data_IF_615098696807
#
_entry.id   IF_615098696807
#
_cell.length_a   1.000
_cell.length_b   1.000
_cell.length_c   1.000
_cell.angle_alpha   90.00
_cell.angle_beta   90.00
_cell.angle_gamma   90.00
#
_symmetry.space_group_name_H-M   'P 1'
#
loop_
_entity.id
_entity.type
_entity.pdbx_description
1 polymer ?
#
# COMPACT_ATOMS: atom_id res chain seq x y z
N UNK A 1 7.79 -0.98 9.27
CA UNK A 1 7.77 -1.00 8.07
C UNK A 1 8.13 -2.12 7.38
N UNK A 2 9.27 -3.03 8.10
CA UNK A 2 8.85 -4.30 7.64
C UNK A 2 7.50 -5.39 7.11
N UNK A 3 7.19 -5.60 8.44
CA UNK A 3 5.78 -5.59 8.48
C UNK A 3 4.90 -5.61 7.28
N UNK A 4 5.04 -4.60 7.04
CA UNK A 4 3.86 -3.86 5.87
C UNK A 4 3.91 -3.96 4.73
N UNK A 5 5.68 -4.09 4.39
CA UNK A 5 6.45 -5.14 3.26
C UNK A 5 5.78 -6.10 2.93
N UNK A 6 5.89 -6.99 3.94
CA UNK A 6 5.91 -8.58 3.77
C UNK A 6 4.35 -8.51 4.15
N UNK A 7 3.66 -7.50 4.64
CA UNK A 7 1.86 -7.77 3.98
C UNK A 7 1.38 -7.05 2.52
N UNK A 8 2.25 -6.19 1.86
CA UNK A 8 1.99 -6.51 0.60
C UNK A 8 2.26 -7.28 -0.37
N UNK A 9 3.76 -8.26 0.01
CA UNK A 9 4.15 -9.65 -0.62
C UNK A 9 3.18 -10.32 -0.30
N UNK A 10 2.86 -10.40 0.41
CA UNK A 10 1.89 -11.46 0.73
C UNK A 10 0.41 -11.55 0.17
N UNK A 11 0.19 -10.13 0.02
CA UNK A 11 -0.79 -9.99 -1.05
C UNK A 11 -0.60 -10.43 -2.50
N UNK A 12 0.12 -10.05 -2.82
CA UNK A 12 0.94 -10.30 -4.51
C UNK A 12 0.76 -11.80 -4.52
N UNK A 13 1.57 -12.20 -3.79
CA UNK A 13 2.02 -13.80 -3.69
C UNK A 13 0.80 -15.04 -3.68
N UNK A 14 -0.44 -14.15 -2.98
CA UNK A 14 -1.83 -14.75 -3.11
C UNK A 14 -2.24 -14.44 -4.42
N UNK A 15 -2.38 -13.21 -5.17
CA UNK A 15 -3.07 -12.94 -6.24
C UNK A 15 -2.54 -13.95 -7.58
N UNK A 16 -1.16 -14.55 -7.42
CA UNK A 16 -0.54 -15.03 -8.20
C UNK A 16 -0.39 -17.00 -7.68
N UNK A 17 -0.82 -17.27 -6.70
CA UNK A 17 -1.25 -18.74 -6.43
C UNK A 17 0.16 -18.93 -6.40
N UNK A 18 1.09 -18.33 -5.71
CA UNK A 18 2.48 -18.69 -5.10
C UNK A 18 2.32 -19.15 -3.34
N UNK A 19 1.22 -20.44 -3.09
CA UNK A 19 1.18 -21.04 -1.69
C UNK A 19 1.95 -20.94 -0.68
N UNK A 20 3.21 -21.95 -1.68
CA UNK A 20 4.18 -22.11 -0.82
C UNK A 20 4.78 -21.41 0.02
N UNK A 21 5.30 -20.23 -0.96
CA UNK A 21 5.79 -19.32 -0.49
C UNK A 21 5.42 -17.90 0.40
N UNK A 22 3.73 -18.24 0.28
CA UNK A 22 3.04 -17.16 0.98
C UNK A 22 2.84 -17.68 2.53
N UNK A 23 3.18 -18.97 2.94
CA UNK A 23 3.06 -19.70 4.00
C UNK A 23 4.50 -19.20 4.93
N UNK A 24 5.73 -19.22 4.13
CA UNK A 24 6.79 -18.45 4.24
C UNK A 24 7.09 -17.00 5.18
N UNK A 25 6.06 -16.19 4.30
CA UNK A 25 6.31 -15.06 4.67
C UNK A 25 5.16 -15.09 5.79
N UNK A 26 4.10 -15.64 5.71
CA UNK A 26 2.97 -15.81 6.82
C UNK A 26 4.18 -16.01 8.12
N UNK A 27 4.77 -16.63 7.95
CA UNK A 27 5.58 -17.57 9.00
C UNK A 27 6.56 -16.17 9.87
N UNK A 28 6.74 -15.24 9.05
CA UNK A 28 7.56 -13.92 8.99
C UNK A 28 7.18 -12.77 9.68
N UNK A 29 6.03 -12.67 9.46
CA UNK A 29 4.36 -11.80 9.82
C UNK A 29 4.09 -12.00 10.86
N UNK A 30 3.93 -13.14 10.93
CA UNK A 30 3.60 -13.90 12.58
C UNK A 30 4.62 -13.27 13.31
N UNK A 31 6.17 -13.54 13.35
CA UNK A 31 7.20 -13.31 14.26
C UNK A 31 7.06 -11.81 14.26
N UNK A 32 6.80 -11.03 13.44
CA UNK A 32 7.03 -9.55 13.84
C UNK A 32 5.87 -8.83 14.45
N UNK A 33 4.58 -9.61 14.32
CA UNK A 33 3.53 -8.75 14.88
C UNK A 33 3.58 -9.60 16.36
N UNK A 34 4.35 -10.30 16.76
CA UNK A 34 4.35 -10.72 17.59
C UNK A 34 5.36 -10.04 18.54
N UNK A 35 6.28 -9.56 17.76
CA UNK A 35 7.36 -8.83 18.87
C UNK A 35 6.71 -7.44 18.59
N UNK A 36 6.18 -7.13 17.66
CA UNK A 36 5.43 -5.78 17.94
C UNK A 36 4.36 -5.89 19.19
N UNK A 37 4.18 -7.19 19.48
CA UNK A 37 2.77 -7.02 20.73
C UNK A 37 1.35 -6.70 19.81
N UNK A 38 1.34 -7.33 18.87
CA UNK A 38 0.18 -6.71 17.79
C UNK A 38 -0.31 -8.53 17.42
N UNK A 39 0.05 -9.35 17.76
CA UNK A 39 -0.01 -10.61 17.19
C UNK A 39 -1.70 -11.37 17.49
N UNK A 40 -2.57 -10.39 18.23
CA UNK A 40 -3.96 -11.18 18.42
C UNK A 40 -4.24 -10.35 17.63
N UNK A 41 -4.31 -9.45 16.69
CA UNK A 41 -4.93 -8.99 16.13
C UNK A 41 -5.25 -9.97 14.71
N UNK A 42 -4.39 -11.03 14.62
CA UNK A 42 -4.13 -11.47 13.53
C UNK A 42 -4.51 -13.31 13.69
N UNK A 43 -6.21 -13.33 12.91
CA UNK A 43 -6.20 -14.91 12.84
C UNK A 43 -4.96 -15.63 11.91
N UNK A 44 -3.97 -15.63 12.44
CA UNK A 44 -2.92 -16.77 11.70
C UNK A 44 -3.46 -17.58 10.59
N UNK A 45 -4.39 -18.62 11.25
CA UNK A 45 -4.94 -20.02 11.28
C UNK A 45 -5.96 -19.54 9.57
N UNK A 46 -6.82 -18.70 9.76
CA UNK A 46 -7.20 -18.20 8.85
C UNK A 46 -6.56 -17.38 7.15
N UNK A 47 -5.58 -16.54 7.98
CA UNK A 47 -5.20 -16.05 6.75
C UNK A 47 -4.07 -17.19 5.93
N UNK A 48 -3.67 -18.40 6.78
CA UNK A 48 -3.04 -19.56 6.33
C UNK A 48 -4.12 -20.13 5.64
N UNK A 49 -4.90 -20.77 5.78
CA UNK A 49 -6.08 -21.45 5.19
C UNK A 49 -6.25 -20.64 3.61
N UNK A 50 -7.08 -19.06 3.65
CA UNK A 50 -6.86 -18.00 2.49
C UNK A 50 -5.89 -17.93 1.88
N UNK A 51 -4.49 -17.93 2.34
CA UNK A 51 -3.39 -18.28 1.44
C UNK A 51 -3.46 -19.30 0.34
N UNK A 52 -3.74 -20.42 1.32
CA UNK A 52 -4.14 -21.70 0.35
C UNK A 52 -5.02 -22.00 -0.77
N UNK A 53 -5.61 -21.11 -0.28
CA UNK A 53 -7.21 -21.24 -1.51
C UNK A 53 -7.37 -19.30 -2.30
N UNK A 54 -6.68 -19.64 -3.71
CA UNK A 54 -6.54 -18.21 -4.64
C UNK A 54 -8.12 -18.16 -4.34
N UNK A 55 -9.29 -18.56 -4.57
CA UNK A 55 -10.53 -18.66 -4.36
C UNK A 55 -11.33 -17.32 -3.95
N UNK A 56 -10.25 -17.32 -2.76
CA UNK A 56 -10.63 -16.23 -1.68
C UNK A 56 -9.75 -14.77 -1.43
N UNK A 57 -9.69 -13.98 -2.51
CA UNK A 57 -8.54 -13.15 -2.39
C UNK A 57 -9.81 -12.04 -1.81
N UNK A 58 -11.09 -11.18 -1.95
CA UNK A 58 -12.22 -10.40 -1.54
C UNK A 58 -12.36 -11.07 0.37
N UNK A 59 -12.12 -12.11 0.70
CA UNK A 59 -11.88 -12.49 1.58
C UNK A 59 -10.86 -12.25 2.46
N UNK A 60 -9.60 -12.55 2.28
CA UNK A 60 -7.89 -12.34 2.44
C UNK A 60 -8.21 -10.97 2.82
N UNK A 61 -8.55 -9.77 1.92
CA UNK A 61 -8.58 -8.53 1.70
C UNK A 61 -9.43 -7.87 3.00
N UNK A 62 -10.94 -8.19 3.00
CA UNK A 62 -11.93 -8.00 4.22
C UNK A 62 -11.24 -8.43 6.07
N UNK A 63 -10.95 -9.74 5.65
CA UNK A 63 -10.04 -10.02 6.96
C UNK A 63 -8.46 -8.75 7.67
N UNK A 64 -7.86 -8.58 6.31
CA UNK A 64 -6.89 -7.84 6.57
C UNK A 64 -7.11 -6.31 6.49
N UNK A 65 -8.24 -5.75 6.27
CA UNK A 65 -8.62 -4.72 6.47
C UNK A 65 -9.48 -4.71 7.69
N UNK A 66 -10.12 -5.58 8.30
CA UNK A 66 -10.83 -5.63 9.28
C UNK A 66 -8.96 -6.17 10.73
N UNK A 67 -8.61 -7.02 10.46
CA UNK A 67 -7.47 -6.77 11.41
C UNK A 67 -6.48 -5.52 11.61
N UNK A 68 -6.40 -4.85 10.42
CA UNK A 68 -6.03 -3.49 10.43
C UNK A 68 -6.37 -2.90 11.26
N UNK A 69 -7.96 -2.30 11.24
CA UNK A 69 -8.12 -1.39 11.47
C UNK A 69 -8.61 -1.64 13.40
N UNK A 70 -8.48 -3.09 13.61
CA UNK A 70 -8.73 -2.71 15.49
C UNK A 70 -7.14 -3.19 15.73
N UNK A 71 -6.18 -3.58 15.30
CA UNK A 71 -5.15 -2.98 15.21
C UNK A 71 -4.58 -1.36 15.67
N UNK A 72 -5.03 -0.81 14.57
CA UNK A 72 -4.87 0.75 14.27
C UNK A 72 -5.62 1.28 15.78
N UNK A 73 -6.86 1.27 15.99
CA UNK A 73 -7.41 1.62 17.61
C UNK A 73 -6.38 1.10 18.80
N UNK A 74 -6.25 -0.43 18.63
CA UNK A 74 -5.59 -0.47 19.80
C UNK A 74 -4.16 0.33 19.71
N UNK A 75 -3.80 0.12 18.87
CA UNK A 75 -2.21 1.09 18.84
C UNK A 75 -2.32 2.76 19.11
N UNK A 76 -3.48 3.04 18.72
CA UNK A 76 -4.05 4.91 19.31
C UNK A 76 -4.40 4.83 20.67
N UNK A 77 -4.74 3.62 21.38
CA UNK A 77 -5.21 3.49 23.11
C UNK A 77 -3.85 3.70 23.18
N UNK A 78 -3.09 2.68 22.93
CA UNK A 78 -2.07 2.76 23.75
C UNK A 78 -0.98 3.60 23.45
N UNK A 79 -0.84 4.34 22.39
CA UNK A 79 0.20 5.76 22.44
C UNK A 79 1.00 4.92 21.13
N UNK A 80 0.84 4.42 20.39
CA UNK A 80 2.01 3.57 19.77
C UNK A 80 0.95 3.74 18.22
N UNK A 81 0.20 4.86 17.50
CA UNK A 81 0.06 5.28 16.27
C UNK A 81 1.38 5.54 15.29
N UNK A 82 2.76 5.73 15.72
CA UNK A 82 3.72 5.94 14.88
C UNK A 82 3.96 4.11 14.43
N UNK A 83 3.82 3.23 15.29
CA UNK A 83 3.59 1.41 14.49
C UNK A 83 2.56 1.46 12.73
N UNK A 84 1.13 1.92 13.35
CA UNK A 84 0.44 1.86 11.97
C UNK A 84 0.79 2.66 10.93
N UNK A 85 1.51 4.05 11.10
CA UNK A 85 2.10 5.10 10.24
C UNK A 85 3.45 4.16 9.46
N UNK A 86 4.10 3.70 9.98
CA UNK A 86 5.03 2.71 9.67
C UNK A 86 5.00 1.98 8.40
N UNK A 87 3.83 0.83 9.45
CA UNK A 87 3.02 -0.56 8.48
C UNK A 87 2.84 0.56 6.91
N UNK A 88 1.68 1.39 7.35
CA UNK A 88 1.19 1.70 5.86
C UNK A 88 2.11 2.39 4.81
N UNK A 89 3.47 3.15 5.50
CA UNK A 89 4.48 3.48 4.61
C UNK A 89 5.11 2.24 4.05
N UNK A 90 4.83 0.98 4.78
CA UNK A 90 5.94 0.17 3.92
C UNK A 90 4.75 -0.75 3.10
N UNK A 91 3.45 -1.08 3.90
CA UNK A 91 2.44 -1.24 2.52
C UNK A 91 2.81 -0.50 0.99
N UNK A 92 2.54 0.75 1.02
CA UNK A 92 2.41 1.63 0.33
C UNK A 92 3.67 1.60 -0.83
N UNK A 93 5.22 1.10 0.10
CA UNK A 93 6.14 1.26 -1.29
C UNK A 93 6.52 0.06 -1.66
N UNK A 94 6.10 -1.25 -1.05
CA UNK A 94 6.15 -2.31 -1.64
C UNK A 94 5.09 -2.61 -2.83
N UNK A 95 4.05 -1.73 -3.09
CA UNK A 95 3.08 -1.47 -3.67
C UNK A 95 3.70 -0.74 -4.73
N UNK A 96 4.18 0.03 -4.82
CA UNK A 96 5.01 1.05 -5.68
C UNK A 96 5.86 0.38 -6.67
N UNK A 97 6.77 -0.39 -5.72
CA UNK A 97 8.05 -1.40 -6.16
C UNK A 97 7.35 -2.49 -6.81
N UNK A 98 6.54 -2.90 -6.42
CA UNK A 98 5.81 -4.14 -7.34
C UNK A 98 5.05 -3.82 -8.73
N UNK A 99 4.65 -3.00 -8.31
CA UNK A 99 3.63 -1.94 -9.66
C UNK A 99 4.50 -1.61 -10.60
N UNK A 100 5.61 -1.49 -10.27
CA UNK A 100 7.13 -0.62 -10.92
C UNK A 100 7.71 -1.82 -11.71
N UNK A 101 7.75 -2.95 -11.07
CA UNK A 101 8.63 -3.86 -11.69
C UNK A 101 7.67 -4.41 -12.72
N UNK A 102 6.41 -4.51 -12.58
CA UNK A 102 5.41 -5.39 -13.28
C UNK A 102 5.44 -4.40 -14.51
N UNK A 103 5.75 -3.34 -14.62
CA UNK A 103 5.35 -2.18 -15.60
C UNK A 103 6.83 -2.11 -16.38
N UNK A 104 7.91 -2.49 -15.77
CA UNK A 104 9.23 -2.42 -16.34
C UNK A 104 9.08 -3.52 -17.35
N UNK A 105 8.84 -4.52 -16.82
CA UNK A 105 8.57 -5.85 -17.92
C UNK A 105 7.88 -5.99 -18.71
N UNK A 106 6.71 -5.37 -18.52
CA UNK A 106 5.43 -5.35 -19.44
C UNK A 106 4.49 -4.07 -19.32
N UNK A 107 5.09 -2.85 -19.98
CA UNK A 107 4.83 -1.60 -20.23
C UNK A 107 3.22 -1.46 -20.56
N UNK A 108 2.55 -0.92 -19.84
CA UNK A 108 0.98 -1.12 -20.04
C UNK A 108 0.29 0.71 -19.51
N UNK A 109 -0.70 1.28 -20.22
CA UNK A 109 -0.96 2.39 -19.70
C UNK A 109 -1.66 2.48 -18.71
N UNK A 110 -2.66 1.54 -18.21
CA UNK A 110 -3.24 1.50 -16.40
C UNK A 110 -2.48 1.26 -15.79
N UNK A 111 -1.31 0.68 -15.76
CA UNK A 111 -0.27 0.13 -14.79
C UNK A 111 0.24 1.68 -14.31
N UNK A 112 0.54 2.65 -15.59
CA UNK A 112 1.84 3.92 -15.53
C UNK A 112 0.35 4.78 -15.20
N UNK A 113 -0.96 5.06 -15.11
CA UNK A 113 -1.94 5.85 -14.82
C UNK A 113 -1.72 5.15 -13.46
N UNK A 114 -1.71 3.98 -12.54
CA UNK A 114 -2.10 4.05 -11.53
C UNK A 114 -0.87 3.93 -10.24
N UNK A 115 0.25 3.99 -11.38
CA UNK A 115 1.79 4.68 -10.33
C UNK A 115 1.42 6.44 -10.26
N UNK A 116 0.76 6.94 -11.70
CA UNK A 116 0.41 8.49 -11.36
C UNK A 116 -0.31 8.77 -10.28
N UNK A 117 -1.33 8.15 -10.34
CA UNK A 117 -2.44 8.47 -9.23
C UNK A 117 -1.78 8.35 -7.36
N UNK A 118 -1.17 7.66 -7.21
CA UNK A 118 0.14 7.50 -6.27
C UNK A 118 0.69 9.03 -5.86
N UNK A 119 0.41 9.84 -6.68
CA UNK A 119 0.47 11.19 -5.82
C UNK A 119 -0.24 11.65 -5.10
N UNK A 120 -1.59 11.45 -4.54
CA UNK A 120 -2.18 11.44 -4.00
C UNK A 120 -1.98 10.97 -2.39
N UNK A 121 -2.05 9.70 -2.47
CA UNK A 121 -1.56 8.92 -1.47
C UNK A 121 0.01 9.16 -0.78
N UNK A 122 0.98 9.42 -1.66
CA UNK A 122 2.43 9.71 -0.90
C UNK A 122 2.29 11.34 -0.46
N UNK A 123 1.25 12.08 -1.07
CA UNK A 123 0.45 13.41 -0.21
C UNK A 123 0.45 13.25 1.06
N UNK A 124 -0.63 12.17 0.85
CA UNK A 124 -1.71 12.08 2.62
C UNK A 124 -0.41 10.97 3.38
N UNK A 125 0.16 10.37 3.12
CA UNK A 125 1.28 9.62 3.58
C UNK A 125 2.12 10.48 4.26
N UNK A 126 3.02 11.53 3.42
CA UNK A 126 3.86 12.43 3.85
C UNK A 126 3.41 13.31 5.03
N UNK A 127 1.90 13.75 5.03
CA UNK A 127 1.46 14.37 6.25
C UNK A 127 1.36 13.53 7.24
N UNK A 128 1.32 12.30 7.50
CA UNK A 128 1.43 11.59 8.74
C UNK A 128 2.92 10.98 9.25
N UNK A 129 3.41 10.73 8.27
CA UNK A 129 4.96 10.46 8.63
C UNK A 129 5.93 11.94 9.50
N UNK A 130 5.17 13.16 9.29
CA UNK A 130 5.49 14.38 9.20
C UNK A 130 5.24 14.84 10.85
N UNK A 131 4.48 13.95 11.28
CA UNK A 131 3.49 14.45 12.60
C UNK A 131 4.88 13.70 13.52
N UNK A 132 5.85 13.03 12.90
CA UNK A 132 6.71 12.00 13.94
C UNK A 132 7.76 12.52 13.68
N UNK A 133 8.10 13.62 12.69
CA UNK A 133 9.66 14.31 12.39
C UNK A 133 10.39 14.72 13.73
N UNK A 134 10.34 14.95 14.77
CA UNK A 134 10.86 14.97 16.03
C UNK A 134 11.79 13.21 16.35
N UNK A 135 11.13 12.47 15.76
CA UNK A 135 11.96 10.90 16.41
C UNK A 135 12.71 10.67 15.23
N UNK A 136 13.58 10.80 15.88
CA UNK A 136 15.09 10.00 14.52
C UNK A 136 15.14 9.34 14.14
N UNK A 137 14.12 7.89 14.70
CA UNK A 137 13.95 6.80 13.78
C UNK A 137 12.87 7.29 12.85
N UNK A 138 12.09 8.28 12.60
CA UNK A 138 11.64 8.88 11.63
C UNK A 138 12.25 10.22 10.37
N UNK A 139 13.24 10.56 10.78
CA UNK A 139 14.11 11.73 10.38
C UNK A 139 14.52 10.88 9.00
N UNK A 140 15.48 9.74 9.20
CA UNK A 140 15.98 9.01 7.67
C UNK A 140 14.93 8.28 6.94
N UNK A 141 14.01 8.22 7.28
CA UNK A 141 12.55 7.58 6.81
C UNK A 141 11.79 8.65 5.89
N UNK A 142 11.34 9.76 6.62
CA UNK A 142 10.77 10.87 5.89
C UNK A 142 11.81 11.80 4.54
N UNK A 143 13.31 12.18 4.96
CA UNK A 143 13.97 12.46 3.95
C UNK A 143 13.68 11.65 2.96
N UNK A 144 13.54 9.68 2.80
CA UNK A 144 13.85 9.74 1.88
C UNK A 144 12.69 9.61 0.91
N UNK A 145 11.71 9.23 1.55
CA UNK A 145 10.22 9.64 1.27
C UNK A 145 9.75 10.63 0.69
N UNK A 146 10.76 12.54 1.27
CA UNK A 146 10.85 13.27 0.37
C UNK A 146 11.06 13.20 -0.76
N UNK A 147 12.19 12.52 -1.18
CA UNK A 147 13.09 12.47 -2.52
C UNK A 147 11.92 11.96 -3.38
N UNK A 148 10.93 10.81 -3.24
CA UNK A 148 9.92 10.53 -3.39
C UNK A 148 8.92 11.20 -4.14
N UNK A 149 7.96 11.96 -2.64
CA UNK A 149 6.79 13.12 -2.75
C UNK A 149 7.76 13.85 -3.99
N UNK A 150 8.72 14.26 -4.11
CA UNK A 150 9.47 15.85 -4.91
C UNK A 150 9.18 15.20 -6.63
N UNK A 151 9.42 14.24 -6.32
CA UNK A 151 8.98 13.42 -8.25
C UNK A 151 7.17 13.18 -8.16
N UNK A 152 6.83 12.78 -7.61
CA UNK A 152 5.22 12.74 -7.63
C UNK A 152 4.45 14.23 -7.89
N UNK A 153 5.21 15.41 -7.24
CA UNK A 153 4.45 16.50 -7.14
C UNK A 153 4.49 17.04 -8.90
N UNK A 154 5.42 16.82 -9.63
CA UNK A 154 5.60 16.75 -11.00
C UNK A 154 4.69 16.02 -11.84
N UNK A 155 4.07 15.05 -11.75
CA UNK A 155 2.91 14.41 -12.16
C UNK A 155 1.86 15.15 -11.99
N UNK A 156 1.09 15.29 -13.33
CA UNK A 156 0.00 16.28 -13.19
C UNK A 156 -1.32 15.60 -13.67
N UNK A 157 -2.50 15.59 -12.49
CA UNK A 157 -3.51 14.37 -12.47
C UNK A 157 -4.55 15.76 -13.15
N UNK A 158 -5.81 15.36 -13.97
CA UNK A 158 -6.88 16.52 -14.21
C UNK A 158 -8.04 15.40 -14.40
N UNK A 159 -9.15 16.09 -14.11
CA UNK A 159 -10.50 14.99 -13.80
C UNK A 159 -11.41 15.91 -15.06
N UNK A 160 -12.12 14.69 -15.74
CA UNK A 160 -13.00 14.90 -16.60
C UNK A 160 -14.14 14.75 -15.73
N UNK A 161 -15.39 15.05 -16.28
CA UNK A 161 -16.58 15.06 -15.59
C UNK A 161 -17.14 14.55 -16.58
N UNK A 162 -17.46 13.23 -16.47
CA UNK A 162 -18.64 12.44 -17.53
C UNK A 162 -20.02 12.75 -16.85
N UNK A 163 -21.33 12.22 -17.48
CA UNK A 163 -22.56 12.47 -17.10
C UNK A 163 -22.63 11.54 -16.18
N UNK A 164 -23.56 12.23 -15.30
CA UNK A 164 -23.90 11.49 -14.31
C UNK A 164 -24.59 9.98 -14.40
N UNK A 165 -24.64 9.15 -14.05
CA UNK A 165 -25.09 7.63 -14.34
C UNK A 165 -26.48 7.79 -12.92
N UNK A 166 -27.77 7.51 -13.34
CA UNK A 166 -28.98 6.90 -12.69
C UNK A 166 -29.13 5.57 -11.88
N UNK A 167 -28.71 4.84 -10.99
CA UNK A 167 -28.59 3.52 -10.69
C UNK A 167 -30.07 3.50 -9.74
N UNK A 168 -31.18 2.91 -9.87
CA UNK A 168 -31.79 2.17 -8.87
C UNK A 168 -31.47 0.88 -8.51
N UNK A 169 -31.17 1.19 -7.15
CA UNK A 169 -30.69 -0.20 -6.65
C UNK A 169 -31.47 -0.42 -5.49
N UNK A 170 -32.61 -1.00 -4.63
CA UNK A 170 -32.97 -1.31 -3.58
C UNK A 170 -34.47 -0.52 -3.54
N UNK A 171 -34.99 0.08 -4.28
CA UNK A 171 -35.75 0.98 -4.46
C UNK A 171 -35.66 2.59 -4.21
N UNK A 172 -34.32 2.78 -4.08
CA UNK A 172 -33.17 3.97 -3.98
C UNK A 172 -32.67 4.63 -5.48
N UNK A 173 -32.81 5.75 -5.66
CA UNK A 173 -32.42 6.21 -6.66
C UNK A 173 -30.84 6.80 -6.51
N UNK A 174 -29.56 6.14 -6.82
CA UNK A 174 -27.92 6.65 -6.31
C UNK A 174 -27.77 7.08 -7.84
N UNK A 175 -27.25 8.31 -7.61
CA UNK A 175 -26.81 9.18 -8.82
C UNK A 175 -25.11 8.74 -8.73
N UNK A 176 -24.48 7.85 -9.39
CA UNK A 176 -23.21 7.73 -9.69
C UNK A 176 -22.46 9.08 -10.47
N UNK A 177 -21.52 9.51 -9.81
CA UNK A 177 -20.86 10.77 -10.54
C UNK A 177 -19.46 9.84 -11.07
N UNK A 178 -19.35 9.85 -12.75
CA UNK A 178 -18.70 9.45 -13.77
C UNK A 178 -17.32 10.24 -13.54
N UNK A 179 -16.45 10.53 -12.83
CA UNK A 179 -15.59 11.20 -12.82
C UNK A 179 -14.28 10.44 -13.44
N UNK A 180 -13.53 10.72 -14.55
CA UNK A 180 -12.25 9.79 -14.80
C UNK A 180 -11.09 11.01 -14.39
N UNK A 181 -9.91 10.32 -13.55
CA UNK A 181 -9.06 10.95 -13.84
C UNK A 181 -8.01 10.44 -15.29
N UNK A 182 -7.43 11.74 -15.53
CA UNK A 182 -6.36 11.62 -16.27
C UNK A 182 -5.06 12.33 -16.13
N UNK A 183 -3.91 11.20 -16.03
CA UNK A 183 -2.48 10.95 -15.44
C UNK A 183 -2.11 11.54 -16.86
N UNK A 184 -0.90 12.53 -16.39
CA UNK A 184 -0.10 13.04 -17.48
C UNK A 184 1.13 12.67 -16.53
N UNK A 185 2.05 11.78 -16.84
CA UNK A 185 3.59 11.44 -16.40
C UNK A 185 4.55 11.07 -17.46
N UNK A 186 5.91 12.05 -17.94
CA UNK A 186 6.54 11.65 -19.19
C UNK A 186 7.24 10.33 -18.73
N UNK A 187 8.21 10.00 -19.57
CA UNK A 187 8.61 8.32 -19.51
C UNK A 187 9.69 8.52 -18.31
N UNK A 188 10.37 10.13 -18.56
CA UNK A 188 11.77 10.35 -17.64
C UNK A 188 11.04 10.13 -16.21
N UNK A 189 10.07 10.96 -16.01
CA UNK A 189 9.55 11.01 -14.64
C UNK A 189 9.55 9.99 -14.15
N UNK A 190 8.68 8.89 -14.75
CA UNK A 190 8.07 7.53 -14.63
C UNK A 190 9.40 6.69 -14.36
N UNK A 191 10.26 6.39 -14.90
CA UNK A 191 11.31 5.84 -14.69
C UNK A 191 12.35 6.64 -13.32
N UNK A 192 12.44 7.69 -12.92
CA UNK A 192 12.92 8.05 -11.81
C UNK A 192 11.78 7.99 -10.57
N UNK A 193 11.04 7.70 -10.52
CA UNK A 193 9.87 7.22 -9.57
C UNK A 193 9.68 6.09 -9.51
N UNK A 194 10.19 4.84 -10.59
CA UNK A 194 10.93 3.42 -10.32
C UNK A 194 11.31 2.97 -9.88
N UNK A 195 12.81 3.99 -10.03
CA UNK A 195 13.74 3.94 -9.74
C UNK A 195 14.69 4.30 -8.26
N UNK A 196 13.75 5.66 -7.86
CA UNK A 196 13.70 5.83 -6.56
C UNK A 196 12.26 5.29 -5.50
N UNK A 197 11.89 4.38 -5.79
CA UNK A 197 10.73 3.67 -5.05
C UNK A 197 11.69 2.16 -4.33
N UNK A 198 12.33 1.53 -6.00
CA UNK A 198 13.48 0.64 -5.61
C UNK A 198 14.68 0.77 -4.73
N UNK A 199 15.08 1.90 -4.75
CA UNK A 199 16.53 2.67 -3.46
C UNK A 199 15.90 2.65 -2.07
N UNK A 200 14.89 3.10 -2.25
CA UNK A 200 13.66 3.02 -0.87
C UNK A 200 13.12 1.34 -0.37
N UNK A 201 13.07 1.07 -0.71
CA UNK A 201 12.52 -0.09 -0.71
C UNK A 201 13.52 -1.35 -0.17
N UNK A 202 14.75 -1.12 -1.30
CA UNK A 202 16.26 -2.32 -1.10
C UNK A 202 16.37 -1.62 0.42
N UNK A 203 16.97 -0.19 0.83
CA UNK A 203 17.33 -0.01 1.73
C UNK A 203 16.76 -0.31 3.75
N UNK A 204 15.30 -0.38 2.88
CA UNK A 204 14.26 -0.61 4.14
C UNK A 204 13.98 -2.51 4.74
N UNK A 205 15.20 -3.05 3.36
CA UNK A 205 14.79 -4.43 3.90
C UNK A 205 16.30 -4.97 4.20
N UNK A 206 17.20 -4.47 3.70
CA UNK A 206 18.83 -4.76 3.72
C UNK A 206 19.41 -4.02 5.53
N UNK A 207 18.34 -3.21 6.40
CA UNK A 207 18.38 -3.41 7.81
C UNK A 207 17.95 -4.03 8.62
#
# INVERSE_FOLDING_TARGET
IVLGIYGADLGYLNMYGKTSVAIDFLTSIKKLANKLKIGQFFDFQTLKRLASNNENIDSLIYISQRNFNQMNQYLRENRRSNISVLMVAGVWIEGIYLTGQVYEMSPDPELREAIGEQKIMISDLMILLRNYEKDPDFAALIKDYEKLYELFKKVKITYEQGEPERIEKDGRLIIKQNTKSIVNISDELLDKIIKQSVSIRNKLISE
#
